data_IF_736642509822
#
_entry.id   IF_736642509822
#
_cell.length_a   1.000
_cell.length_b   1.000
_cell.length_c   1.000
_cell.angle_alpha   90.00
_cell.angle_beta   90.00
_cell.angle_gamma   90.00
#
_symmetry.space_group_name_H-M   'P 1'
#
loop_
_entity.id
_entity.type
_entity.pdbx_description
1 polymer ?
#
# COMPACT_ATOMS: atom_id res chain seq x y z
N UNK A 1 23.94 6.10 -11.21
CA UNK A 1 23.11 5.27 -10.05
C UNK A 1 23.00 3.88 -10.28
N UNK A 2 23.32 3.06 -9.45
CA UNK A 2 22.56 1.88 -9.25
C UNK A 2 21.57 1.71 -9.22
N UNK A 3 20.24 1.42 -9.73
CA UNK A 3 18.90 1.17 -9.39
C UNK A 3 18.56 0.35 -8.04
N UNK A 4 19.53 -0.65 -7.48
CA UNK A 4 19.47 -0.72 -6.36
C UNK A 4 19.81 0.12 -4.97
N UNK A 5 20.70 1.08 -5.62
CA UNK A 5 21.17 2.11 -4.06
C UNK A 5 20.49 3.21 -4.42
N UNK A 6 19.57 3.63 -3.69
CA UNK A 6 19.09 5.29 -4.13
C UNK A 6 18.79 5.73 -2.84
N UNK A 7 19.12 6.64 -2.70
CA UNK A 7 18.77 8.00 -1.61
C UNK A 7 18.08 8.77 -1.36
N UNK A 8 16.68 8.23 -1.05
CA UNK A 8 15.09 8.54 -1.39
C UNK A 8 15.36 9.89 -0.51
N UNK A 9 15.84 10.34 0.31
CA UNK A 9 15.99 11.84 1.04
C UNK A 9 16.47 12.96 -0.02
N UNK A 10 17.35 12.20 -1.05
CA UNK A 10 18.00 13.37 -1.47
C UNK A 10 17.63 13.63 -2.72
N UNK A 11 17.21 12.56 -3.78
CA UNK A 11 16.90 11.98 -4.38
C UNK A 11 15.24 12.40 -5.17
N UNK A 12 14.39 12.01 -4.33
CA UNK A 12 13.04 12.04 -4.22
C UNK A 12 12.75 12.94 -3.84
N UNK A 13 13.00 14.31 -3.16
CA UNK A 13 12.68 15.46 -2.81
C UNK A 13 11.57 16.70 -3.33
N UNK A 14 11.84 16.09 -4.51
CA UNK A 14 10.91 16.56 -5.63
C UNK A 14 9.85 15.88 -6.80
N UNK A 15 9.82 14.76 -6.30
CA UNK A 15 9.25 14.01 -6.51
C UNK A 15 9.69 12.93 -7.14
N UNK A 16 9.66 12.02 -8.24
CA UNK A 16 9.72 10.51 -8.55
C UNK A 16 11.08 10.80 -9.17
N UNK A 17 12.19 10.34 -9.12
CA UNK A 17 13.87 10.33 -9.85
C UNK A 17 13.34 9.74 -11.31
N UNK A 18 12.21 8.57 -11.64
CA UNK A 18 12.71 8.48 -12.44
C UNK A 18 12.17 9.44 -13.62
N UNK A 19 11.12 10.85 -13.66
CA UNK A 19 10.69 11.60 -14.43
C UNK A 19 10.02 11.03 -15.49
N UNK A 20 10.49 11.17 -16.69
CA UNK A 20 9.94 10.65 -17.91
C UNK A 20 10.03 9.15 -17.96
N UNK A 21 10.99 8.72 -17.46
CA UNK A 21 11.45 7.34 -17.26
C UNK A 21 10.43 6.49 -16.60
N UNK A 22 9.71 6.94 -16.14
CA UNK A 22 8.69 6.10 -15.40
C UNK A 22 7.54 5.38 -16.05
N UNK A 23 7.68 4.02 -16.07
CA UNK A 23 7.22 2.87 -16.77
C UNK A 23 5.34 3.28 -17.35
N UNK A 24 5.03 3.89 -16.00
CA UNK A 24 3.45 3.89 -16.18
C UNK A 24 2.65 5.63 -15.91
N UNK A 25 3.60 5.98 -16.88
CA UNK A 25 3.21 7.47 -17.07
C UNK A 25 2.20 7.59 -18.25
N UNK A 26 1.36 6.81 -18.76
CA UNK A 26 0.39 6.29 -19.57
C UNK A 26 -0.78 6.56 -19.07
N UNK A 27 -0.79 6.10 -17.54
CA UNK A 27 -1.89 6.48 -16.48
C UNK A 27 -1.61 7.78 -15.78
N UNK A 28 -0.92 8.96 -15.94
CA UNK A 28 -0.87 9.90 -15.34
C UNK A 28 -2.44 10.34 -15.31
N UNK A 29 -2.87 10.60 -16.35
CA UNK A 29 -4.32 11.22 -16.14
C UNK A 29 -5.57 10.68 -15.48
N UNK A 30 -5.81 9.46 -15.67
CA UNK A 30 -6.20 8.79 -14.91
C UNK A 30 -6.13 8.71 -13.13
N UNK A 31 -4.61 8.64 -13.16
CA UNK A 31 -4.52 8.86 -11.72
C UNK A 31 -4.98 10.24 -11.26
N UNK A 32 -4.78 11.23 -11.98
CA UNK A 32 -4.96 12.61 -11.84
C UNK A 32 -6.89 12.64 -11.52
N UNK A 33 -7.55 12.17 -12.57
CA UNK A 33 -9.06 12.16 -11.75
C UNK A 33 -9.59 11.35 -10.90
N UNK A 34 -8.88 10.05 -10.66
CA UNK A 34 -9.01 9.20 -9.36
C UNK A 34 -8.67 10.27 -7.90
N UNK A 35 -7.79 10.63 -8.10
CA UNK A 35 -7.67 11.53 -6.86
C UNK A 35 -8.14 12.80 -6.46
N UNK A 36 -8.80 13.08 -7.74
CA UNK A 36 -9.93 14.53 -7.53
C UNK A 36 -11.20 13.60 -7.12
N UNK A 37 -11.51 12.32 -7.75
CA UNK A 37 -12.96 11.95 -7.50
C UNK A 37 -13.02 11.08 -6.24
N UNK A 38 -11.89 10.41 -5.31
CA UNK A 38 -11.53 9.83 -4.25
C UNK A 38 -11.13 10.47 -2.86
N UNK A 39 -11.99 10.64 -2.02
CA UNK A 39 -11.45 10.76 -0.75
C UNK A 39 -10.50 10.04 0.01
N UNK A 40 -9.54 10.65 0.77
CA UNK A 40 -8.48 10.52 1.36
C UNK A 40 -8.84 8.76 2.02
N UNK A 41 -10.18 9.08 2.85
CA UNK A 41 -10.83 7.89 3.48
C UNK A 41 -11.21 6.38 2.55
N UNK A 42 -11.93 6.77 1.26
CA UNK A 42 -12.10 5.83 -0.09
C UNK A 42 -10.59 5.17 -0.05
N UNK A 43 -9.48 6.40 -0.57
CA UNK A 43 -8.05 5.71 -0.87
C UNK A 43 -7.39 4.45 0.16
N UNK A 44 -7.39 4.58 1.16
CA UNK A 44 -7.22 4.00 2.35
C UNK A 44 -7.75 2.92 2.36
N UNK A 45 -9.49 3.16 2.44
CA UNK A 45 -9.99 1.62 2.42
C UNK A 45 -9.65 0.93 1.01
N UNK A 46 -9.51 1.37 -0.13
CA UNK A 46 -8.97 0.65 -1.17
C UNK A 46 -7.83 0.35 -0.66
N UNK A 47 -7.15 0.77 -0.10
CA UNK A 47 -5.63 0.14 0.29
C UNK A 47 -5.40 -0.72 1.82
N UNK A 48 -6.17 -0.24 2.47
CA UNK A 48 -6.76 -1.81 3.71
C UNK A 48 -6.91 -3.23 2.70
N UNK A 49 -7.92 -3.28 1.26
CA UNK A 49 -8.41 -4.55 0.96
C UNK A 49 -7.34 -5.11 0.17
N UNK A 50 -6.29 -4.73 -0.20
CA UNK A 50 -4.93 -4.97 -0.71
C UNK A 50 -4.25 -5.93 0.57
N UNK A 51 -4.54 -5.93 1.63
CA UNK A 51 -3.96 -7.07 2.71
C UNK A 51 -5.05 -8.17 3.41
N UNK A 52 -6.12 -7.41 2.71
CA UNK A 52 -7.65 -8.67 3.71
C UNK A 52 -7.38 -9.92 3.08
N UNK A 53 -7.03 -10.45 3.60
CA UNK A 53 -7.44 -11.79 3.06
C UNK A 53 -9.02 -12.36 2.42
N UNK A 54 -8.24 -13.18 1.46
CA UNK A 54 -9.39 -13.64 0.72
C UNK A 54 -10.66 -13.34 0.96
N UNK A 55 -11.72 -13.08 0.83
CA UNK A 55 -13.36 -13.03 1.22
C UNK A 55 -13.51 -14.49 1.91
N UNK A 56 -13.71 -14.54 3.26
CA UNK A 56 -14.20 -16.35 3.57
C UNK A 56 -15.21 -16.17 2.88
N UNK A 57 -15.22 -17.54 2.28
CA UNK A 57 -15.83 -18.76 2.32
C UNK A 57 -16.13 -19.42 3.75
N UNK A 58 -16.51 -18.95 4.80
CA UNK A 58 -16.42 -19.24 6.31
C UNK A 58 -15.70 -18.99 7.01
N UNK A 59 -15.82 -17.62 7.73
CA UNK A 59 -15.11 -17.10 9.06
C UNK A 59 -16.47 -17.32 9.66
N UNK A 60 -16.68 -18.79 10.09
CA UNK A 60 -17.18 -19.47 11.62
C UNK A 60 -16.83 -20.30 11.40
N UNK A 61 -15.08 -20.21 12.04
CA UNK A 61 -15.16 -21.44 13.32
C UNK A 61 -13.65 -20.77 13.82
N UNK A 62 -14.01 -20.82 15.30
CA UNK A 62 -12.88 -20.94 16.19
C UNK A 62 -11.61 -20.26 16.17
N UNK A 63 -11.94 -19.58 17.30
CA UNK A 63 -11.12 -18.72 18.33
C UNK A 63 -9.22 -19.27 18.03
N UNK A 64 -8.50 -18.51 17.78
CA UNK A 64 -7.25 -18.80 18.24
C UNK A 64 -6.76 -17.74 19.61
N UNK A 65 -6.15 -18.28 20.62
CA UNK A 65 -5.54 -17.45 21.67
C UNK A 65 -4.18 -16.71 20.97
N UNK A 66 -4.25 -15.35 21.44
CA UNK A 66 -3.44 -14.51 20.71
C UNK A 66 -2.22 -14.68 22.19
N UNK A 67 -1.07 -14.82 21.74
CA UNK A 67 0.08 -14.72 22.87
C UNK A 67 0.53 -13.47 22.96
N UNK A 68 0.72 -13.21 24.50
CA UNK A 68 1.01 -12.13 25.22
C UNK A 68 2.24 -11.63 24.64
N UNK A 69 2.80 -9.95 24.87
CA UNK A 69 4.07 -9.73 24.57
C UNK A 69 5.51 -10.84 25.34
N UNK A 70 4.88 -11.52 25.92
CA UNK A 70 6.07 -12.34 26.71
C UNK A 70 5.59 -13.60 26.41
N UNK A 71 5.18 -13.78 25.67
CA UNK A 71 4.96 -14.71 24.85
C UNK A 71 4.43 -16.30 25.80
N UNK A 72 4.05 -15.94 26.59
CA UNK A 72 2.63 -16.66 27.45
C UNK A 72 1.24 -16.91 26.83
N UNK A 73 0.94 -18.00 27.23
CA UNK A 73 -0.99 -18.51 26.56
C UNK A 73 -1.74 -18.72 27.71
N UNK A 74 -2.46 -17.34 27.76
CA UNK A 74 -3.79 -17.91 28.47
C UNK A 74 -4.91 -18.86 28.20
#
# INVERSE_FOLDING_TARGET
MDPATINCQEACVNGCVLGDRCPNLKYLEETRKFLQEKSIDEMINIAANRFAPPPDIEAQDSQEPNPDHNGNFM
#
